data_IF_014771081266
#
_entry.id   IF_014771081266
#
_cell.length_a   1.000
_cell.length_b   1.000
_cell.length_c   1.000
_cell.angle_alpha   90.00
_cell.angle_beta   90.00
_cell.angle_gamma   90.00
#
_symmetry.space_group_name_H-M   'P 1'
#
loop_
_entity.id
_entity.type
_entity.pdbx_description
1 polymer ?
#
# COMPACT_ATOMS: atom_id res chain seq x y z
N UNK A 1 9.41 -9.43 -24.83
CA UNK A 1 7.66 -9.58 -25.30
C UNK A 1 7.45 -10.32 -24.48
N UNK A 2 8.12 -11.30 -23.03
CA UNK A 2 7.95 -12.62 -23.01
C UNK A 2 7.11 -12.69 -21.56
N UNK A 3 6.87 -12.00 -20.95
CA UNK A 3 6.46 -12.10 -19.38
C UNK A 3 5.11 -11.57 -19.17
N UNK A 4 3.96 -10.58 -19.66
CA UNK A 4 3.16 -9.99 -19.31
C UNK A 4 1.94 -11.08 -19.79
N UNK A 5 2.32 -12.28 -20.64
CA UNK A 5 2.05 -13.56 -21.37
C UNK A 5 1.90 -14.81 -20.89
N UNK A 6 2.90 -14.85 -19.32
CA UNK A 6 2.86 -15.99 -18.90
C UNK A 6 2.03 -15.96 -18.43
N UNK A 7 0.94 -17.08 -17.76
CA UNK A 7 -0.30 -17.18 -17.37
C UNK A 7 0.36 -17.57 -15.66
N UNK A 8 1.50 -17.35 -15.22
CA UNK A 8 1.71 -17.91 -13.92
C UNK A 8 1.52 -16.49 -13.09
N UNK A 9 0.55 -17.17 -12.02
CA UNK A 9 -0.12 -16.47 -11.08
C UNK A 9 1.08 -15.92 -9.95
N UNK A 10 1.62 -14.91 -9.52
CA UNK A 10 2.58 -13.87 -8.71
C UNK A 10 2.68 -13.02 -8.30
N UNK A 11 3.54 -12.48 -7.41
CA UNK A 11 3.90 -10.99 -6.83
C UNK A 11 5.21 -10.55 -8.05
N UNK A 12 4.79 -9.04 -9.09
CA UNK A 12 5.46 -8.64 -10.00
C UNK A 12 6.99 -8.60 -8.84
N UNK A 13 8.32 -8.99 -10.02
CA UNK A 13 9.50 -8.34 -8.96
C UNK A 13 10.05 -7.77 -10.14
N UNK A 14 11.27 -6.83 -9.28
CA UNK A 14 11.75 -5.68 -9.92
C UNK A 14 11.80 -5.75 -11.39
N UNK A 15 12.65 -6.76 -12.01
CA UNK A 15 12.30 -6.61 -13.63
C UNK A 15 10.84 -6.31 -14.32
N UNK A 16 10.15 -6.66 -13.69
CA UNK A 16 8.81 -6.86 -13.98
C UNK A 16 8.56 -5.05 -13.93
N UNK A 17 8.58 -4.67 -13.03
CA UNK A 17 8.39 -3.18 -12.36
C UNK A 17 8.68 -2.58 -13.64
N UNK A 18 9.96 -2.41 -13.68
CA UNK A 18 10.69 -1.88 -15.44
C UNK A 18 10.08 -2.14 -16.27
N UNK A 19 9.85 -3.21 -16.59
CA UNK A 19 8.90 -3.59 -17.60
C UNK A 19 7.29 -2.64 -17.81
N UNK A 20 6.89 -2.66 -16.68
CA UNK A 20 5.10 -2.01 -16.64
C UNK A 20 5.74 -0.73 -16.41
N UNK A 21 6.66 0.23 -16.32
CA UNK A 21 7.49 1.84 -16.83
C UNK A 21 7.88 2.05 -18.00
N UNK A 22 8.87 0.82 -18.45
CA UNK A 22 8.65 1.27 -19.94
C UNK A 22 7.71 1.04 -20.83
N UNK A 23 6.91 0.07 -20.92
CA UNK A 23 5.63 0.25 -21.36
C UNK A 23 4.48 1.23 -21.15
N UNK A 24 4.65 2.44 -20.36
CA UNK A 24 4.21 3.10 -19.48
C UNK A 24 2.53 2.81 -19.02
N UNK A 25 2.58 1.36 -18.41
CA UNK A 25 1.51 0.89 -17.77
C UNK A 25 1.42 1.43 -15.99
N UNK A 26 2.94 1.93 -15.87
CA UNK A 26 2.82 3.17 -14.94
C UNK A 26 3.28 4.35 -15.60
N UNK A 27 3.19 5.28 -15.01
CA UNK A 27 3.59 6.59 -15.77
C UNK A 27 3.50 7.43 -14.90
N UNK A 28 4.80 8.49 -14.89
CA UNK A 28 4.82 10.26 -14.15
C UNK A 28 4.93 11.26 -15.37
N UNK A 29 4.91 12.27 -14.86
CA UNK A 29 5.43 13.46 -15.56
C UNK A 29 7.18 13.43 -15.21
N UNK A 30 7.05 13.36 -14.03
CA UNK A 30 8.82 13.25 -13.64
C UNK A 30 9.42 12.41 -13.53
N UNK A 31 10.12 12.07 -13.94
CA UNK A 31 11.44 10.54 -13.79
C UNK A 31 11.26 9.67 -12.95
N UNK A 32 10.95 8.82 -13.28
CA UNK A 32 10.80 7.03 -12.51
C UNK A 32 12.34 6.51 -12.52
N UNK A 33 13.20 7.16 -11.27
CA UNK A 33 14.63 6.21 -11.19
C UNK A 33 14.66 5.15 -10.16
N UNK A 34 15.54 4.10 -11.05
CA UNK A 34 15.49 3.21 -10.35
C UNK A 34 15.77 2.81 -8.68
N UNK A 35 16.17 4.08 -8.00
CA UNK A 35 16.18 3.91 -6.29
C UNK A 35 14.69 3.88 -6.26
N UNK A 36 14.03 4.30 -6.59
CA UNK A 36 11.90 3.93 -6.49
C UNK A 36 12.00 2.40 -6.51
N UNK A 37 12.33 2.01 -7.19
CA UNK A 37 11.88 0.44 -7.48
C UNK A 37 13.00 -0.39 -6.42
N UNK A 38 12.26 -1.46 -5.61
CA UNK A 38 12.63 -2.27 -4.66
C UNK A 38 12.49 -3.31 -5.29
N UNK A 39 13.19 -4.69 -4.35
CA UNK A 39 12.73 -6.21 -4.96
C UNK A 39 11.55 -6.59 -5.56
N UNK A 40 10.42 -6.14 -4.66
CA UNK A 40 9.45 -6.38 -5.12
C UNK A 40 7.89 -5.33 -5.16
N UNK A 41 8.37 -3.94 -5.05
CA UNK A 41 7.62 -3.49 -4.80
C UNK A 41 8.36 -1.75 -5.65
N UNK A 42 6.99 -0.87 -5.44
CA UNK A 42 7.73 0.57 -5.72
C UNK A 42 7.33 1.74 -4.97
N UNK A 43 8.58 2.45 -4.71
CA UNK A 43 7.99 3.92 -3.69
C UNK A 43 7.23 4.29 -4.77
N UNK A 44 6.17 4.95 -3.87
CA UNK A 44 5.28 6.19 -4.47
C UNK A 44 5.69 7.68 -3.94
N UNK A 45 5.82 8.47 -4.89
CA UNK A 45 6.12 9.97 -4.15
C UNK A 45 4.73 11.02 -4.30
N UNK A 46 5.34 11.43 -3.29
CA UNK A 46 4.07 12.79 -3.39
C UNK A 46 4.09 13.45 -4.41
N UNK A 47 3.11 14.05 -4.94
CA UNK A 47 2.91 15.62 -6.01
C UNK A 47 2.60 16.99 -5.62
N UNK A 48 2.12 17.35 -6.51
CA UNK A 48 2.24 19.13 -5.75
C UNK A 48 1.29 19.45 -4.91
N UNK A 49 0.10 18.61 -5.22
CA UNK A 49 -1.11 18.71 -4.71
C UNK A 49 -1.81 18.18 -3.44
N UNK A 50 -2.04 18.89 -2.24
CA UNK A 50 -2.32 18.05 -1.26
C UNK A 50 -3.94 18.82 -0.97
N UNK A 51 -5.00 17.87 0.16
CA UNK A 51 -6.06 18.36 0.22
C UNK A 51 -6.31 18.25 1.85
N UNK A 52 -6.35 19.40 2.95
CA UNK A 52 -7.05 19.07 4.16
C UNK A 52 -8.70 18.33 3.43
N UNK A 53 -8.67 17.77 4.80
CA UNK A 53 -10.04 17.38 4.11
C UNK A 53 -10.90 17.02 6.01
N UNK A 54 -12.11 17.11 6.43
CA UNK A 54 -12.23 16.92 7.54
C UNK A 54 -12.64 15.43 8.17
N UNK A 55 -12.41 14.95 7.14
CA UNK A 55 -12.57 13.07 7.31
C UNK A 55 -12.06 12.05 6.59
N UNK A 56 -11.47 10.89 7.13
CA UNK A 56 -11.25 10.19 6.14
C UNK A 56 -12.73 9.89 4.97
N UNK A 57 -12.40 9.25 3.73
CA UNK A 57 -13.17 8.63 2.85
C UNK A 57 -12.53 7.89 1.87
N UNK A 58 -13.55 7.11 1.14
CA UNK A 58 -13.40 6.41 0.06
C UNK A 58 -14.42 7.02 -1.46
N UNK A 59 -14.57 6.96 -2.56
CA UNK A 59 -15.21 7.48 -3.72
C UNK A 59 -16.22 6.55 -3.66
N UNK A 60 -15.91 5.89 -3.70
CA UNK A 60 -17.36 4.46 -3.89
C UNK A 60 -17.23 4.18 -5.67
N UNK A 61 -18.05 3.46 -5.49
CA UNK A 61 -18.03 2.60 -7.25
C UNK A 61 -18.42 3.56 -8.28
N UNK A 62 -18.69 4.72 -7.55
CA UNK A 62 -19.15 5.86 -8.93
C UNK A 62 -18.62 7.21 -9.36
N UNK A 63 -17.85 7.17 -8.68
CA UNK A 63 -16.95 8.68 -7.94
C UNK A 63 -15.49 8.41 -7.93
N UNK A 64 -14.87 9.01 -8.57
CA UNK A 64 -14.07 9.40 -8.61
C UNK A 64 -13.37 10.29 -7.12
N UNK A 65 -12.11 10.40 -6.82
CA UNK A 65 -11.29 11.12 -5.37
C UNK A 65 -11.61 12.38 -5.64
N UNK A 66 -11.42 13.03 -6.84
CA UNK A 66 -11.10 14.50 -7.33
C UNK A 66 -12.50 14.97 -6.98
N UNK A 67 -13.35 14.42 -7.77
CA UNK A 67 -15.04 14.59 -7.37
C UNK A 67 -15.39 14.61 -5.67
N UNK A 68 -14.97 13.83 -5.30
CA UNK A 68 -15.19 13.79 -3.57
C UNK A 68 -14.32 15.28 -3.34
N UNK A 69 -13.11 15.20 -3.37
CA UNK A 69 -12.20 16.33 -2.66
C UNK A 69 -13.07 17.65 -3.40
N UNK A 70 -13.59 18.48 -4.50
CA UNK A 70 -14.26 19.17 -4.81
C UNK A 70 -15.60 19.26 -3.92
N UNK A 71 -16.37 18.23 -3.02
CA UNK A 71 -17.70 18.43 -1.86
C UNK A 71 -17.29 18.55 -0.59
N UNK A 72 -15.71 17.95 -0.68
CA UNK A 72 -15.22 17.86 1.21
C UNK A 72 -14.21 18.63 1.39
N UNK A 73 -13.67 18.79 0.40
CA UNK A 73 -11.83 19.37 0.73
C UNK A 73 -11.94 20.62 1.52
N UNK A 74 -11.93 21.22 2.66
CA UNK A 74 -11.46 22.21 3.64
C UNK A 74 -10.49 23.47 2.73
N UNK A 75 -9.60 22.87 1.78
CA UNK A 75 -8.77 23.44 1.53
C UNK A 75 -8.09 23.38 0.47
N UNK A 76 -7.37 23.31 -0.41
CA UNK A 76 -5.56 22.98 -1.18
C UNK A 76 -4.92 23.50 -0.93
N UNK A 77 -3.58 23.00 -0.82
CA UNK A 77 -2.62 23.65 -1.22
C UNK A 77 -1.13 23.03 -1.83
N UNK A 78 0.03 23.54 -1.99
CA UNK A 78 1.01 23.14 -2.54
C UNK A 78 2.03 22.53 -1.61
N UNK A 79 2.85 21.60 -2.25
CA UNK A 79 3.81 20.55 -1.62
C UNK A 79 5.27 21.23 -2.13
N UNK A 80 5.22 21.78 -3.52
CA UNK A 80 6.60 22.13 -3.79
C UNK A 80 7.55 22.68 -3.16
N UNK A 81 7.26 23.66 -2.06
CA UNK A 81 8.01 24.29 -0.94
C UNK A 81 8.18 23.52 0.22
N UNK A 82 7.65 22.70 -0.02
CA UNK A 82 7.26 22.02 1.50
C UNK A 82 6.22 22.59 2.36
N UNK A 83 5.08 21.21 2.70
CA UNK A 83 3.87 22.07 3.93
C UNK A 83 4.38 20.81 5.34
N UNK A 84 3.46 21.53 6.37
CA UNK A 84 3.79 20.70 7.34
C UNK A 84 2.32 20.42 7.33
N UNK A 85 2.29 19.13 7.78
CA UNK A 85 0.60 17.96 8.01
C UNK A 85 0.39 18.17 9.63
N UNK A 86 -0.69 18.58 10.22
CA UNK A 86 -0.53 18.48 11.27
C UNK A 86 -1.15 17.66 12.10
N UNK A 87 -0.68 16.96 13.24
CA UNK A 87 -1.07 15.83 14.14
C UNK A 87 -2.67 16.03 14.13
N UNK A 88 -3.22 14.77 14.21
CA UNK A 88 -4.41 14.34 14.17
C UNK A 88 -5.47 14.74 12.83
N UNK A 89 -4.94 15.91 11.82
CA UNK A 89 -5.57 15.72 10.65
C UNK A 89 -5.24 15.01 9.67
N UNK A 90 -6.47 15.15 8.71
CA UNK A 90 -6.63 14.00 7.45
C UNK A 90 -6.23 14.87 6.34
N UNK A 91 -5.00 14.42 5.47
CA UNK A 91 -4.93 14.75 4.36
C UNK A 91 -4.73 13.77 2.96
N UNK A 92 -5.48 14.49 1.73
CA UNK A 92 -5.02 13.88 0.95
C UNK A 92 -3.90 14.48 -0.07
N UNK A 93 -3.46 13.66 -1.15
CA UNK A 93 -2.26 14.18 -1.13
C UNK A 93 -2.56 13.25 -3.06
N UNK A 94 -2.75 13.98 -4.01
CA UNK A 94 -2.26 13.08 -5.48
C UNK A 94 -0.62 12.66 -5.29
N UNK A 95 -0.72 11.65 -5.98
CA UNK A 95 0.93 11.32 -5.83
C UNK A 95 1.45 11.11 -7.22
N UNK A 96 2.76 11.72 -7.86
CA UNK A 96 3.24 11.53 -8.99
C UNK A 96 2.84 10.71 -10.34
N UNK A 97 2.88 9.31 -9.56
CA UNK A 97 2.20 8.22 -10.30
C UNK A 97 1.13 8.06 -10.48
N UNK A 98 0.97 7.64 -11.94
CA UNK A 98 -0.41 7.20 -12.41
C UNK A 98 -0.56 5.71 -13.19
N UNK A 99 -0.90 4.80 -13.17
CA UNK A 99 -1.23 3.43 -13.79
C UNK A 99 -2.01 3.66 -15.09
N UNK A 100 -1.66 2.60 -15.66
CA UNK A 100 -3.16 2.31 -16.97
C UNK A 100 -2.09 0.82 -17.20
N UNK A 101 -2.87 -0.09 -15.95
CA UNK A 101 -2.65 -1.69 -15.82
C UNK A 101 -3.32 -2.62 -17.00
N UNK A 102 -2.62 -3.24 -17.10
CA UNK A 102 -3.68 -4.87 -17.83
C UNK A 102 -4.41 -5.49 -17.29
N UNK A 103 -5.47 -5.73 -17.97
CA UNK A 103 -6.44 -6.42 -17.44
C UNK A 103 -6.18 -7.41 -16.29
N UNK A 104 -5.07 -8.04 -16.45
CA UNK A 104 -4.55 -9.51 -15.16
C UNK A 104 -3.81 -8.74 -14.08
N UNK A 105 -3.55 -7.58 -14.69
CA UNK A 105 -2.53 -7.15 -13.50
C UNK A 105 -3.61 -6.43 -11.91
N UNK A 106 -2.85 -6.29 -11.14
CA UNK A 106 -3.78 -5.93 -9.63
C UNK A 106 -2.39 -4.99 -8.99
N UNK A 107 -2.66 -4.08 -8.13
CA UNK A 107 -1.66 -3.64 -7.00
C UNK A 107 -2.27 -3.79 -5.27
N UNK A 108 -1.60 -3.99 -4.47
CA UNK A 108 -1.42 -3.53 -2.93
C UNK A 108 0.10 -2.48 -2.66
N UNK A 109 -1.05 -1.85 -2.23
CA UNK A 109 -0.18 -0.73 -1.47
C UNK A 109 -0.27 -0.72 -0.07
N UNK A 110 1.11 -0.56 0.52
CA UNK A 110 1.21 -0.47 1.93
C UNK A 110 2.53 0.91 2.63
N UNK A 111 1.85 0.85 3.54
CA UNK A 111 2.61 2.04 4.01
C UNK A 111 4.52 1.51 4.32
N UNK A 112 5.11 2.93 3.91
CA UNK A 112 6.50 2.09 3.70
C UNK A 112 6.96 1.84 5.08
N UNK A 113 8.26 1.10 5.98
CA UNK A 113 7.98 0.84 7.46
C UNK A 113 8.50 1.82 8.52
N UNK A 114 9.16 2.39 7.65
CA UNK A 114 10.11 4.22 7.80
C UNK A 114 8.70 5.22 7.96
N UNK A 115 7.72 4.98 7.78
CA UNK A 115 6.61 5.74 7.83
C UNK A 115 5.80 5.72 8.52
N UNK A 116 5.12 4.12 9.34
CA UNK A 116 4.76 3.32 10.22
C UNK A 116 5.54 3.81 11.63
N UNK A 117 6.65 3.40 11.60
CA UNK A 117 7.93 3.67 13.06
C UNK A 117 7.77 5.35 13.46
N UNK A 118 7.20 6.37 12.49
CA UNK A 118 7.27 7.64 12.76
C UNK A 118 5.68 7.88 13.11
N UNK A 119 4.92 7.09 13.29
CA UNK A 119 3.26 6.82 13.89
C UNK A 119 2.46 8.25 12.49
N UNK A 120 2.63 7.84 11.09
CA UNK A 120 2.52 8.69 10.16
C UNK A 120 1.37 7.99 9.55
N UNK A 121 0.08 7.26 9.57
CA UNK A 121 -1.03 6.98 9.23
C UNK A 121 -1.17 7.36 7.66
N UNK A 122 -0.81 6.34 6.83
CA UNK A 122 -1.19 6.23 5.16
C UNK A 122 -1.75 5.31 4.80
N UNK A 123 -2.52 5.53 3.76
CA UNK A 123 -3.71 4.93 3.16
C UNK A 123 -3.58 5.08 1.38
N UNK A 124 -3.30 4.39 0.66
CA UNK A 124 -3.64 4.33 -0.87
C UNK A 124 -4.99 4.48 -0.85
N UNK A 125 -5.88 5.46 -1.75
CA UNK A 125 -6.72 5.21 -2.83
C UNK A 125 -6.82 5.84 -4.03
N UNK A 126 -7.65 5.00 -4.75
CA UNK A 126 -8.18 5.42 -6.19
C UNK A 126 -9.18 5.67 -6.29
N UNK A 127 -9.47 5.84 -7.77
CA UNK A 127 -10.72 5.96 -8.17
C UNK A 127 -11.92 5.26 -8.12
N UNK A 128 -13.23 5.57 -8.11
CA UNK A 128 -14.26 4.27 -8.17
C UNK A 128 -13.98 2.65 -7.31
N UNK A 129 -13.01 3.12 -5.98
CA UNK A 129 -12.90 2.17 -5.24
C UNK A 129 -13.85 1.95 -3.73
N UNK A 130 -13.82 0.89 -3.23
CA UNK A 130 -14.72 0.84 -1.92
C UNK A 130 -13.77 0.58 -0.67
N UNK A 131 -12.33 0.21 -1.27
CA UNK A 131 -11.07 -0.65 -0.46
C UNK A 131 -10.05 0.75 -0.22
N UNK A 132 -9.18 0.88 0.97
CA UNK A 132 -8.24 0.88 1.04
C UNK A 132 -7.13 0.24 0.49
N UNK A 133 -5.29 1.09 0.00
CA UNK A 133 -4.55 0.30 -0.35
C UNK A 133 -4.59 -0.47 -1.78
N UNK A 134 -6.47 -1.29 -2.22
CA UNK A 134 -6.23 -1.95 -3.23
C UNK A 134 -6.37 -1.46 -4.46
N UNK A 135 -5.16 -1.45 -5.60
CA UNK A 135 -5.74 -1.55 -6.80
C UNK A 135 -6.20 -2.08 -7.69
N UNK A 136 -7.30 -2.44 -8.31
CA UNK A 136 -8.09 -3.40 -9.04
C UNK A 136 -7.32 -3.87 -10.15
N UNK A 137 -7.94 -4.75 -10.31
CA UNK A 137 -7.28 -5.26 -12.19
C UNK A 137 -7.63 -4.45 -12.88
N UNK A 138 -7.05 -4.06 -14.04
CA UNK A 138 -6.99 -3.58 -15.31
C UNK A 138 -7.07 -2.00 -15.08
N UNK A 139 -6.68 -1.29 -13.21
CA UNK A 139 -6.59 -0.23 -13.25
C UNK A 139 -6.05 0.94 -14.21
N UNK A 140 -7.07 2.68 -14.40
CA UNK A 140 -6.59 2.68 -15.14
C UNK A 140 -6.75 4.58 -14.54
N UNK A 141 -6.12 5.36 -13.98
CA UNK A 141 -5.87 6.59 -13.37
C UNK A 141 -4.98 7.40 -12.50
N UNK A 142 -5.32 7.88 -11.69
CA UNK A 142 -4.31 9.01 -10.57
C UNK A 142 -4.69 7.72 -9.34
N UNK A 143 -3.48 7.88 -9.10
CA UNK A 143 -3.38 7.37 -7.40
C UNK A 143 -3.57 8.86 -5.97
N UNK A 144 -3.67 8.28 -4.91
CA UNK A 144 -3.46 9.79 -3.94
C UNK A 144 -3.84 9.08 -3.14
N UNK A 145 -2.88 9.23 -2.20
CA UNK A 145 -2.50 9.09 -0.49
C UNK A 145 -3.62 10.01 0.60
N UNK A 146 -4.13 9.10 1.20
CA UNK A 146 -4.51 9.50 2.55
C UNK A 146 -3.10 9.60 3.56
N UNK A 147 -3.33 10.75 4.45
CA UNK A 147 -1.87 11.00 5.30
C UNK A 147 -2.31 11.63 6.75
N UNK A 148 -2.61 11.30 7.72
CA UNK A 148 -2.83 11.78 9.19
C UNK A 148 -1.56 11.33 9.64
N UNK A 149 -0.89 12.00 10.50
CA UNK A 149 0.23 12.42 11.43
C UNK A 149 -0.26 12.44 12.59
N UNK A 150 0.19 11.13 13.93
CA UNK A 150 -1.04 10.82 14.86
C UNK A 150 -0.12 11.07 15.95
N UNK A 151 0.95 11.11 16.17
CA UNK A 151 1.85 11.51 17.55
C UNK A 151 2.37 12.87 17.22
N UNK A 152 2.81 13.85 16.10
CA UNK A 152 3.26 14.93 15.59
C UNK A 152 2.95 14.95 14.36
N UNK A 153 3.33 16.84 14.64
CA UNK A 153 3.66 17.10 12.92
C UNK A 153 4.50 17.18 11.96
N UNK A 154 4.34 16.57 10.84
CA UNK A 154 5.32 16.19 9.45
C UNK A 154 5.26 17.24 9.12
N UNK A 155 6.75 17.31 8.07
CA UNK A 155 6.97 18.18 6.99
C UNK A 155 7.37 17.51 6.00
N UNK A 156 6.76 17.63 4.97
CA UNK A 156 6.61 16.84 3.41
C UNK A 156 7.07 17.45 2.61
N UNK A 157 6.90 17.36 1.40
CA UNK A 157 7.26 17.62 0.25
C UNK A 157 7.13 17.08 -0.95
N UNK A 158 7.13 17.62 -2.18
CA UNK A 158 6.76 16.97 -3.67
C UNK A 158 7.80 15.84 -3.74
N UNK A 159 7.42 14.13 -3.89
CA UNK A 159 8.69 13.45 -3.93
C UNK A 159 8.79 12.84 -2.52
N UNK A 160 8.02 13.24 -1.67
CA UNK A 160 8.39 12.64 -0.49
C UNK A 160 7.92 11.28 -0.54
N UNK A 161 8.33 10.36 0.00
CA UNK A 161 7.82 8.36 0.02
C UNK A 161 7.46 8.18 1.17
N UNK A 162 6.20 7.99 1.22
CA UNK A 162 5.27 7.34 2.25
C UNK A 162 4.99 6.25 2.33
N UNK A 163 4.56 5.39 1.05
CA UNK A 163 3.68 4.18 0.79
C UNK A 163 4.70 3.84 -0.41
N UNK A 164 4.51 2.50 -0.38
CA UNK A 164 4.76 1.54 -1.94
C UNK A 164 3.91 0.68 -2.34
N UNK A 165 4.46 0.58 -3.97
CA UNK A 165 3.01 -0.27 -4.42
C UNK A 165 3.47 -1.71 -4.76
N UNK A 166 3.05 -2.92 -4.55
CA UNK A 166 3.40 -4.36 -4.81
C UNK A 166 2.54 -4.73 -6.04
N UNK A 167 2.94 -4.98 -7.41
CA UNK A 167 1.89 -5.40 -8.36
C UNK A 167 2.03 -7.10 -8.29
N UNK A 168 0.57 -7.91 -8.73
CA UNK A 168 0.97 -8.99 -8.75
C UNK A 168 -0.15 -9.28 -10.20
N UNK A 169 0.43 -10.51 -10.86
CA UNK A 169 -0.41 -11.00 -12.03
C UNK A 169 -1.20 -11.75 -11.62
N UNK A 170 -2.52 -12.32 -12.16
CA UNK A 170 -3.33 -13.07 -11.95
C UNK A 170 -4.00 -13.56 -10.31
N UNK A 171 -4.29 -14.39 -9.69
CA UNK A 171 -4.70 -14.57 -8.62
C UNK A 171 -3.81 -15.02 -7.80
N UNK A 172 -3.01 -14.39 -6.06
CA UNK A 172 -1.61 -14.74 -5.35
C UNK A 172 -2.26 -15.04 -4.05
N UNK A 173 -3.59 -15.46 -4.12
CA UNK A 173 -4.03 -15.88 -2.46
C UNK A 173 -3.49 -17.40 -2.78
N UNK A 174 -3.07 -18.02 -1.73
CA UNK A 174 -3.48 -19.49 -1.31
C UNK A 174 -4.49 -20.17 -0.80
N UNK A 175 -4.79 -21.33 -1.03
CA UNK A 175 -5.75 -21.97 -0.48
C UNK A 175 -5.75 -22.34 0.97
N UNK A 176 -6.53 -22.24 1.70
CA UNK A 176 -6.05 -22.89 3.20
C UNK A 176 -5.42 -24.61 3.23
N UNK A 177 -5.80 -25.25 2.06
CA UNK A 177 -5.23 -26.35 2.34
C UNK A 177 -3.54 -26.40 1.41
N UNK A 178 -3.10 -25.18 0.45
CA UNK A 178 -1.80 -24.93 0.55
C UNK A 178 -1.41 -23.98 1.36
N UNK A 179 -1.77 -23.46 2.54
CA UNK A 179 -1.18 -22.78 3.88
C UNK A 179 -1.06 -23.93 4.46
N UNK A 180 -1.92 -24.50 4.67
CA UNK A 180 -0.99 -26.05 5.76
C UNK A 180 -0.38 -26.84 5.03
N UNK A 181 -0.34 -27.19 3.83
CA UNK A 181 1.36 -27.85 3.24
C UNK A 181 2.44 -27.08 3.47
N UNK A 182 2.32 -25.44 3.18
CA UNK A 182 3.62 -24.43 3.67
C UNK A 182 3.57 -24.64 5.16
N UNK A 183 3.06 -24.36 6.47
CA UNK A 183 2.76 -24.67 7.58
C UNK A 183 3.79 -25.87 7.64
N UNK A 184 3.27 -27.25 7.62
CA UNK A 184 3.81 -28.06 7.61
C UNK A 184 5.56 -28.45 7.53
N UNK A 185 5.40 -28.10 5.94
CA UNK A 185 7.16 -27.74 5.72
C UNK A 185 7.99 -26.97 5.98
N UNK A 186 7.50 -25.78 6.03
CA UNK A 186 8.21 -24.68 6.65
C UNK A 186 8.50 -24.10 8.26
N UNK A 187 7.21 -24.95 8.85
CA UNK A 187 6.99 -24.33 10.61
C UNK A 187 7.06 -22.51 10.42
N UNK A 188 5.91 -22.24 9.25
CA UNK A 188 5.92 -20.89 9.05
C UNK A 188 5.61 -20.01 11.06
N UNK A 189 4.68 -20.56 11.22
CA UNK A 189 4.06 -19.77 12.55
C UNK A 189 4.60 -21.16 13.42
N UNK A 190 5.78 -20.52 14.92
CA UNK A 190 5.92 -21.64 15.57
C UNK A 190 5.28 -21.74 16.58
N UNK A 191 4.47 -22.50 17.03
CA UNK A 191 3.20 -22.64 18.37
C UNK A 191 3.73 -23.99 18.66
N UNK A 192 4.01 -23.68 20.39
CA UNK A 192 4.02 -24.93 21.41
C UNK A 192 3.09 -26.27 21.14
N UNK A 193 1.97 -25.95 20.12
CA UNK A 193 0.78 -27.03 19.91
C UNK A 193 0.44 -27.06 18.65
N UNK A 194 1.24 -26.92 17.89
CA UNK A 194 1.82 -27.37 16.52
C UNK A 194 0.81 -28.49 15.98
N UNK A 195 -0.26 -29.00 16.27
CA UNK A 195 -1.14 -29.77 15.69
C UNK A 195 -2.72 -29.36 15.60
N UNK A 196 -2.68 -28.22 16.24
CA UNK A 196 -4.14 -27.83 16.27
C UNK A 196 -3.95 -26.03 15.46
N UNK A 197 -2.80 -26.12 14.88
CA UNK A 197 -3.11 -24.95 13.74
C UNK A 197 -3.36 -24.66 12.36
N UNK A 198 -3.38 -26.13 11.71
CA UNK A 198 -3.96 -26.81 10.55
C UNK A 198 -5.66 -26.95 10.79
N UNK A 199 -6.27 -27.28 12.02
CA UNK A 199 -7.81 -26.53 11.77
C UNK A 199 -8.28 -25.22 12.43
N UNK A 200 -7.70 -24.74 12.01
CA UNK A 200 -7.71 -23.07 12.44
C UNK A 200 -7.60 -22.17 11.29
N UNK A 201 -6.81 -23.06 9.92
CA UNK A 201 -6.79 -22.21 8.87
C UNK A 201 -8.34 -21.41 8.27
N UNK A 202 -7.99 -20.48 8.05
CA UNK A 202 -9.00 -19.60 7.86
C UNK A 202 -8.91 -18.80 6.86
N UNK A 203 -8.80 -18.62 5.61
CA UNK A 203 -8.66 -17.36 4.53
C UNK A 203 -6.83 -16.62 5.15
N UNK A 204 -6.27 -17.27 5.44
CA UNK A 204 -4.77 -17.14 5.77
C UNK A 204 -3.96 -17.68 6.96
N UNK A 205 -3.03 -17.34 7.75
CA UNK A 205 -2.49 -17.78 8.87
C UNK A 205 -3.25 -16.93 10.18
N UNK A 206 -3.75 -17.91 11.13
CA UNK A 206 -4.01 -16.44 12.54
C UNK A 206 -2.72 -16.58 13.49
N UNK A 207 -2.64 -15.10 13.66
CA UNK A 207 -2.11 -14.55 14.22
C UNK A 207 -2.39 -14.09 15.40
N UNK A 208 -1.76 -14.18 16.59
CA UNK A 208 -2.11 -13.80 18.05
C UNK A 208 -1.34 -12.74 18.73
N UNK A 209 -1.93 -11.81 19.52
CA UNK A 209 -1.33 -10.69 20.20
C UNK A 209 -1.28 -11.50 21.85
N UNK A 210 -0.26 -11.37 22.18
CA UNK A 210 -0.04 -11.68 23.46
C UNK A 210 0.18 -10.40 24.32
N UNK A 211 -1.43 -10.91 25.03
CA UNK A 211 -1.61 -9.38 26.08
C UNK A 211 -1.11 -9.67 27.21
N UNK A 212 -0.76 -10.79 28.20
CA UNK A 212 -0.03 -10.57 29.08
C UNK A 212 1.40 -10.22 29.15
N UNK A 213 2.23 -10.28 28.03
CA UNK A 213 3.35 -9.86 27.73
C UNK A 213 4.70 -11.01 28.82
N UNK A 214 5.66 -10.63 27.98
CA UNK A 214 6.76 -11.29 28.50
C UNK A 214 7.72 -10.28 29.76
N UNK A 215 8.09 -10.72 30.92
CA UNK A 215 8.62 -10.20 31.87
C UNK A 215 7.77 -8.71 32.35
N UNK A 216 6.86 -8.65 32.08
CA UNK A 216 6.04 -7.35 32.39
C UNK A 216 5.94 -6.43 31.37
N UNK A 217 6.71 -6.63 30.06
CA UNK A 217 6.42 -5.99 28.99
C UNK A 217 5.18 -6.47 28.24
N UNK A 218 4.00 -5.49 28.04
CA UNK A 218 3.02 -5.65 27.02
C UNK A 218 3.38 -5.25 25.76
N UNK A 219 3.36 -6.19 24.86
CA UNK A 219 3.76 -5.37 22.82
C UNK A 219 4.83 -5.72 23.00
N UNK A 220 4.72 -6.47 21.39
CA UNK A 220 5.77 -7.06 20.73
C UNK A 220 6.20 -6.12 19.91
N UNK A 221 7.65 -5.20 19.81
CA UNK A 221 8.09 -4.00 18.89
C UNK A 221 9.04 -5.08 17.72
N UNK A 222 8.43 -5.23 17.16
CA UNK A 222 8.76 -6.02 15.43
C UNK A 222 10.40 -4.97 15.10
N UNK A 223 10.71 -4.03 16.03
CA UNK A 223 11.86 -3.26 15.44
C UNK A 223 13.42 -3.98 16.29
N UNK A 224 13.27 -4.61 16.96
CA UNK A 224 14.51 -5.60 17.55
C UNK A 224 14.54 -6.42 16.68
N UNK A 225 14.17 -7.36 15.70
CA UNK A 225 14.68 -8.22 15.26
C UNK A 225 15.64 -8.24 13.58
#
# INVERSE_FOLDING_TARGET
MVFLNNEKNGVLPSQYIKELIDRNFMFSNENINEDLIQPASIDLRLGFKAWRVPASFLPGKNSTVEEKLNQIAMHEFSLSNGAVLECGCVYIVKLLEGLNLPKNISGMANPKSSTGRLDVFTRLIVDRTQQFENVPKGYKGSLYLEISPRTFSVVVRTGTRLNQLRFSIGDTSLTDKQMAELQYKHDLIKNNESSELSDKLENGLPLSVDLKGFDGVVGLSLIHI
#
